data_IF_652637914803
#
_entry.id   IF_652637914803
#
_cell.length_a   1.000
_cell.length_b   1.000
_cell.length_c   1.000
_cell.angle_alpha   90.00
_cell.angle_beta   90.00
_cell.angle_gamma   90.00
#
_symmetry.space_group_name_H-M   'P 1'
#
loop_
_entity.id
_entity.type
_entity.pdbx_description
1 polymer ?
#
# COMPACT_ATOMS: atom_id res chain seq x y z
N UNK A 1 4.23 -6.82 6.97
CA UNK A 1 2.98 -5.96 5.90
C UNK A 1 2.35 -7.59 5.91
N UNK A 2 0.91 -7.09 5.63
CA UNK A 2 -0.29 -8.62 5.78
C UNK A 2 -0.28 -9.12 4.64
N UNK A 3 0.54 -9.24 3.65
CA UNK A 3 0.73 -10.24 2.59
C UNK A 3 -0.57 -10.81 1.55
N UNK A 4 -1.25 -9.93 2.01
CA UNK A 4 -3.22 -10.00 1.77
C UNK A 4 -3.04 -9.47 0.08
N UNK A 5 -4.14 -9.79 -0.40
CA UNK A 5 -4.27 -9.11 -1.84
C UNK A 5 -4.94 -7.45 -1.41
N UNK A 6 -4.59 -7.00 -2.57
CA UNK A 6 -5.31 -5.52 -2.49
C UNK A 6 -6.84 -5.46 -2.82
N UNK A 7 -7.60 -4.73 -2.19
CA UNK A 7 -8.93 -4.20 -2.56
C UNK A 7 -9.30 -3.10 -2.65
N UNK A 8 -10.29 -2.79 -2.77
CA UNK A 8 -11.10 -1.38 -3.40
C UNK A 8 -11.53 -0.49 -1.88
N UNK A 9 -12.05 -1.50 -0.96
CA UNK A 9 -12.24 -1.03 0.48
C UNK A 9 -10.70 -0.41 1.26
N UNK A 10 -11.03 -1.85 2.60
CA UNK A 10 -9.58 -1.83 3.46
C UNK A 10 -8.47 -1.83 3.45
N UNK A 11 -8.16 -2.43 1.86
CA UNK A 11 -6.78 -2.87 1.60
C UNK A 11 -6.82 -1.99 0.17
N UNK A 12 -6.83 -1.09 -0.07
CA UNK A 12 -6.72 0.18 -0.97
C UNK A 12 -5.25 0.29 -0.89
N UNK A 13 -4.65 -0.28 -2.16
CA UNK A 13 -2.97 0.15 -2.12
C UNK A 13 -2.80 2.04 -2.24
N UNK A 14 -1.71 2.06 -1.16
CA UNK A 14 -1.36 3.63 -1.55
C UNK A 14 0.46 3.67 -1.23
N UNK A 15 0.90 4.28 -1.50
CA UNK A 15 2.22 4.40 -2.24
C UNK A 15 2.77 5.72 -1.45
N UNK A 16 3.90 5.53 0.01
CA UNK A 16 4.49 6.48 0.42
C UNK A 16 5.17 7.08 -0.73
N UNK A 17 5.83 8.45 0.02
CA UNK A 17 7.01 9.04 -1.05
C UNK A 17 8.05 8.69 -1.35
N UNK A 18 8.14 7.21 -0.52
CA UNK A 18 9.61 6.56 -0.47
C UNK A 18 9.49 5.79 -2.20
N UNK A 19 8.10 5.66 -2.81
CA UNK A 19 7.83 4.40 -3.64
C UNK A 19 6.95 3.54 -3.59
N UNK A 20 7.61 3.06 -2.05
CA UNK A 20 6.67 1.43 -1.87
C UNK A 20 5.69 1.37 -1.58
N UNK A 21 4.68 0.67 -1.91
CA UNK A 21 3.11 0.44 -1.79
C UNK A 21 2.52 -0.29 -0.88
N UNK A 22 1.66 -0.41 0.05
CA UNK A 22 1.01 -0.94 1.16
C UNK A 22 -0.41 -0.55 1.14
N UNK A 23 -1.00 -1.45 1.92
CA UNK A 23 -2.39 -1.42 1.94
C UNK A 23 -2.60 -0.34 3.10
N UNK A 24 -4.06 0.33 2.86
CA UNK A 24 -4.74 0.72 3.94
C UNK A 24 -4.85 0.92 5.35
N UNK A 25 -5.20 -0.73 5.86
CA UNK A 25 -5.09 -1.09 6.47
C UNK A 25 -3.58 -1.33 7.62
N UNK A 26 -2.86 -1.76 6.76
CA UNK A 26 -1.18 -2.27 6.91
C UNK A 26 -0.87 -0.30 6.93
N UNK A 27 -1.32 0.56 6.90
CA UNK A 27 -0.55 1.93 6.62
C UNK A 27 -1.23 2.25 8.02
N UNK A 28 -2.66 1.89 8.40
CA UNK A 28 -3.05 2.52 9.56
C UNK A 28 -2.86 1.95 11.20
N UNK A 29 -2.34 0.84 10.57
CA UNK A 29 -1.50 -0.31 11.44
C UNK A 29 -0.29 0.20 11.83
N UNK A 30 0.47 0.24 11.38
CA UNK A 30 2.26 1.14 11.44
C UNK A 30 2.34 2.42 11.54
N UNK A 31 1.21 3.12 11.55
CA UNK A 31 1.58 4.87 11.91
C UNK A 31 1.22 4.66 13.65
N UNK A 32 2.47 5.70 13.99
CA UNK A 32 2.39 5.96 15.65
C UNK A 32 3.01 7.11 15.19
N UNK A 33 2.21 7.32 16.02
CA UNK A 33 2.38 9.54 16.81
C UNK A 33 2.30 10.19 14.99
N UNK A 34 1.48 9.63 14.16
CA UNK A 34 1.50 10.38 12.79
C UNK A 34 2.64 10.53 12.09
N UNK A 35 3.87 9.49 12.24
CA UNK A 35 4.88 9.19 11.60
C UNK A 35 4.74 7.39 10.61
N UNK A 36 5.54 7.05 9.66
CA UNK A 36 5.38 6.10 9.44
C UNK A 36 6.54 5.84 9.18
N UNK A 37 7.38 4.41 9.21
CA UNK A 37 8.76 4.18 8.61
C UNK A 37 7.94 2.91 7.84
N UNK A 38 9.16 3.50 6.48
CA UNK A 38 8.91 2.26 5.54
C UNK A 38 9.22 1.35 6.19
N UNK A 39 8.54 -0.02 5.98
CA UNK A 39 9.23 -1.56 6.63
C UNK A 39 10.24 -1.74 4.94
N UNK A 40 10.48 -1.32 4.11
CA UNK A 40 11.47 -1.68 2.92
C UNK A 40 12.58 -1.19 2.92
N UNK A 41 12.65 0.35 2.90
CA UNK A 41 13.49 1.46 3.07
C UNK A 41 13.93 1.75 4.20
N UNK A 42 13.45 1.77 5.30
CA UNK A 42 13.37 2.44 6.81
C UNK A 42 13.40 3.72 6.70
N UNK A 43 13.22 4.61 5.24
CA UNK A 43 12.53 5.85 5.36
C UNK A 43 11.51 6.17 6.24
N UNK A 44 11.37 7.35 6.87
CA UNK A 44 10.29 7.71 7.64
C UNK A 44 9.96 8.98 7.01
N UNK A 45 8.02 8.44 6.83
CA UNK A 45 7.38 9.43 6.70
C UNK A 45 6.56 9.87 7.51
N UNK A 46 6.05 11.52 7.64
CA UNK A 46 4.74 12.15 8.03
C UNK A 46 3.80 11.71 7.29
N UNK A 47 2.58 11.40 8.04
CA UNK A 47 1.71 11.14 7.81
C UNK A 47 0.74 11.06 8.94
N UNK A 48 0.47 12.50 8.34
CA UNK A 48 -1.26 13.15 9.51
C UNK A 48 -2.31 12.14 9.52
N UNK A 49 -2.47 11.43 8.71
CA UNK A 49 -2.96 10.34 8.92
C UNK A 49 -3.09 9.38 7.30
N UNK A 50 -3.86 8.45 7.21
CA UNK A 50 -3.79 7.04 6.46
C UNK A 50 -4.46 7.71 5.15
N UNK A 51 -4.94 8.73 5.20
CA UNK A 51 -6.36 9.19 4.18
C UNK A 51 -5.26 9.97 3.20
N UNK A 52 -3.98 10.88 3.90
CA UNK A 52 -3.30 12.40 2.96
C UNK A 52 -2.35 11.68 1.83
N UNK A 53 -2.19 9.89 2.59
CA UNK A 53 -1.40 9.18 1.19
C UNK A 53 -1.78 9.31 0.06
N UNK A 54 -1.39 9.32 -1.00
CA UNK A 54 -2.25 9.21 -1.96
C UNK A 54 -2.46 7.69 -2.72
N UNK A 55 -3.40 7.50 -2.91
CA UNK A 55 -3.83 5.69 -3.54
C UNK A 55 -2.99 5.97 -4.88
N UNK A 56 -2.04 4.71 -5.02
CA UNK A 56 -1.96 4.26 -6.44
C UNK A 56 -2.99 3.64 -7.22
N UNK A 57 -3.54 4.67 -8.20
CA UNK A 57 -4.22 4.78 -9.24
C UNK A 57 -3.68 3.51 -10.13
N UNK A 58 -2.70 3.12 -10.50
CA UNK A 58 -2.01 2.20 -11.02
C UNK A 58 -2.42 0.90 -10.99
N UNK A 59 -2.45 0.53 -9.31
CA UNK A 59 -2.13 -0.29 -8.78
C UNK A 59 -4.13 -0.86 -8.65
N UNK A 60 -4.57 -0.02 -8.76
CA UNK A 60 -6.12 -0.18 -8.51
C UNK A 60 -6.73 -0.91 -9.87
N UNK A 61 -6.09 -0.14 -11.21
CA UNK A 61 -6.39 -0.17 -12.75
C UNK A 61 -6.42 -1.96 -12.44
N UNK A 62 -5.10 -2.53 -11.80
CA UNK A 62 -4.43 -4.17 -12.02
C UNK A 62 -5.49 -4.45 -11.14
N UNK A 63 -6.10 -4.21 -9.70
CA UNK A 63 -6.82 -5.29 -8.57
C UNK A 63 -7.88 -4.98 -9.86
N UNK A 64 -9.21 -3.80 -10.54
CA UNK A 64 -9.88 -3.83 -11.50
C UNK A 64 -10.13 -5.11 -12.17
N UNK A 65 -9.04 -4.81 -13.08
CA UNK A 65 -8.50 -5.74 -14.20
C UNK A 65 -8.28 -7.11 -13.61
N UNK A 66 -7.67 -7.35 -12.80
CA UNK A 66 -7.48 -8.89 -12.37
C UNK A 66 -8.64 -9.31 -10.96
N UNK A 67 -10.03 -8.98 -11.14
CA UNK A 67 -10.84 -9.32 -10.26
C UNK A 67 -11.19 -11.12 -11.50
N UNK A 68 -10.50 -11.59 -12.13
CA UNK A 68 -10.52 -12.77 -12.31
C UNK A 68 -10.12 -13.40 -11.00
N UNK A 69 -10.80 -14.70 -10.70
CA UNK A 69 -10.89 -15.37 -9.38
C UNK A 69 -9.66 -16.08 -9.81
N UNK A 70 -8.22 -15.78 -9.86
CA UNK A 70 -7.37 -17.31 -9.60
C UNK A 70 -5.97 -16.52 -10.10
N UNK A 71 -4.90 -15.62 -9.95
CA UNK A 71 -3.48 -16.14 -10.35
C UNK A 71 -2.95 -14.83 -10.96
N UNK A 72 -2.71 -13.55 -10.14
CA UNK A 72 -1.35 -13.30 -10.54
C UNK A 72 -0.62 -12.64 -9.03
N UNK A 73 0.61 -13.56 -9.02
CA UNK A 73 1.88 -12.91 -8.35
C UNK A 73 2.03 -11.41 -8.99
N UNK A 74 1.82 -10.55 -8.05
CA UNK A 74 2.30 -9.32 -8.26
C UNK A 74 3.20 -9.33 -7.09
N UNK A 75 4.50 -9.76 -6.84
CA UNK A 75 5.41 -9.93 -6.21
C UNK A 75 6.13 -8.97 -7.11
N UNK A 76 6.14 -7.23 -6.13
CA UNK A 76 6.46 -6.24 -6.99
C UNK A 76 8.14 -6.35 -6.38
N UNK A 77 8.72 -7.27 -6.24
CA UNK A 77 10.26 -7.32 -6.34
C UNK A 77 10.55 -6.18 -7.36
N UNK A 78 10.54 -5.17 -6.63
CA UNK A 78 11.41 -4.23 -7.96
C UNK A 78 12.40 -3.15 -6.98
N UNK A 79 13.68 -4.33 -6.78
CA UNK A 79 14.88 -3.30 -6.01
C UNK A 79 14.99 -3.28 -4.73
#
# INVERSE_FOLDING_TARGET
MCSRQYNEDDRTPRTLACGHTFCTLCIINGISAAEITCPLCQRLHHAVGPRDIPVSLSLLRVVRTAATPGRLMIIISLF
#
